data_IF_499907317525
#
_entry.id   IF_499907317525
#
_cell.length_a   1.000
_cell.length_b   1.000
_cell.length_c   1.000
_cell.angle_alpha   90.00
_cell.angle_beta   90.00
_cell.angle_gamma   90.00
#
_symmetry.space_group_name_H-M   'P 1'
#
loop_
_entity.id
_entity.type
_entity.pdbx_description
1 polymer ?
#
# COMPACT_ATOMS: atom_id res chain seq x y z
N UNK A 1 -2.08 -15.06 18.37
CA UNK A 1 -0.99 -15.08 17.14
C UNK A 1 -2.02 -15.98 16.29
N UNK A 2 -2.29 -17.45 17.14
CA UNK A 2 -2.52 -18.85 16.06
C UNK A 2 -3.92 -18.35 15.72
N UNK A 3 -4.95 -17.59 16.14
CA UNK A 3 -6.11 -17.62 15.49
C UNK A 3 -5.79 -16.24 14.41
N UNK A 4 -4.35 -15.20 14.16
CA UNK A 4 -4.53 -14.57 13.77
C UNK A 4 -3.86 -15.18 12.10
N UNK A 5 -3.01 -16.10 12.62
CA UNK A 5 -2.19 -16.81 11.79
C UNK A 5 -3.43 -17.53 10.73
N UNK A 6 -4.32 -18.36 11.42
CA UNK A 6 -5.14 -19.61 10.88
C UNK A 6 -6.30 -18.36 10.07
N UNK A 7 -7.10 -17.27 10.54
CA UNK A 7 -7.67 -16.01 9.89
C UNK A 7 -6.67 -16.10 8.38
N UNK A 8 -5.61 -15.71 8.24
CA UNK A 8 -4.70 -14.90 7.09
C UNK A 8 -4.86 -16.14 6.10
N UNK A 9 -4.42 -17.50 6.56
CA UNK A 9 -4.52 -18.75 5.81
C UNK A 9 -5.94 -18.75 5.29
N UNK A 10 -6.97 -18.74 5.69
CA UNK A 10 -8.54 -19.25 5.10
C UNK A 10 -8.19 -17.86 4.12
N UNK A 11 -8.15 -16.73 4.46
CA UNK A 11 -8.36 -15.48 3.72
C UNK A 11 -7.18 -15.88 2.84
N UNK A 12 -6.48 -16.29 2.15
CA UNK A 12 -5.63 -17.06 1.30
C UNK A 12 -6.19 -17.52 0.43
N UNK A 13 -6.92 -18.80 1.01
CA UNK A 13 -7.85 -20.07 0.37
C UNK A 13 -9.23 -19.32 -0.01
N UNK A 14 -9.72 -18.76 0.64
CA UNK A 14 -10.97 -17.97 -0.16
C UNK A 14 -11.14 -17.48 -0.99
N UNK A 15 -9.94 -16.91 -1.31
CA UNK A 15 -9.79 -15.86 -2.10
C UNK A 15 -10.15 -14.33 -1.79
N UNK A 16 -10.13 -13.67 -0.93
CA UNK A 16 -9.76 -12.91 -0.39
C UNK A 16 -8.15 -12.00 -0.32
N UNK A 17 -7.25 -12.86 -0.37
CA UNK A 17 -5.91 -12.76 -0.50
C UNK A 17 -5.49 -11.79 0.41
N UNK A 18 -4.57 -10.59 0.45
CA UNK A 18 -4.37 -9.85 1.29
C UNK A 18 -5.15 -9.15 1.88
N UNK A 19 -5.59 -8.82 1.02
CA UNK A 19 -7.25 -7.50 2.50
C UNK A 19 -7.84 -8.27 2.97
N UNK A 20 -8.15 -10.13 2.61
CA UNK A 20 -8.88 -10.85 3.74
C UNK A 20 -7.86 -10.95 4.92
N UNK A 21 -6.95 -11.21 4.82
CA UNK A 21 -5.65 -11.42 5.59
C UNK A 21 -5.16 -10.14 6.66
N UNK A 22 -5.75 -9.26 6.56
CA UNK A 22 -5.39 -8.16 6.70
C UNK A 22 -6.72 -7.75 8.02
N UNK A 23 -7.62 -7.54 7.50
CA UNK A 23 -8.76 -7.83 8.20
C UNK A 23 -9.12 -9.53 9.06
N UNK A 24 -8.60 -9.91 9.10
CA UNK A 24 -8.26 -11.07 9.55
C UNK A 24 -7.64 -11.04 10.98
N UNK A 25 -6.61 -10.54 10.97
CA UNK A 25 -5.23 -9.99 11.64
C UNK A 25 -6.17 -9.15 12.58
N UNK A 26 -6.90 -7.91 12.38
CA UNK A 26 -7.46 -7.35 13.30
C UNK A 26 -8.81 -8.28 13.74
N UNK A 27 -9.55 -8.71 13.09
CA UNK A 27 -11.09 -9.56 13.70
C UNK A 27 -10.53 -10.63 14.87
N UNK A 28 -9.22 -11.15 14.59
CA UNK A 28 -8.87 -12.32 15.25
C UNK A 28 -8.26 -12.17 16.86
N UNK A 29 -7.82 -10.42 16.68
CA UNK A 29 -7.56 -9.76 17.65
C UNK A 29 -8.95 -9.68 18.59
N UNK A 30 -9.85 -9.04 18.47
CA UNK A 30 -11.44 -8.69 18.88
C UNK A 30 -11.81 -10.30 19.20
N UNK A 31 -11.90 -11.02 18.32
CA UNK A 31 -12.39 -12.14 18.46
C UNK A 31 -12.01 -13.43 19.72
N UNK A 32 -10.66 -12.69 20.11
CA UNK A 32 -9.67 -13.44 21.49
C UNK A 32 -10.28 -12.99 22.32
N UNK A 33 -10.37 -10.97 22.26
CA UNK A 33 -10.88 -10.80 23.33
C UNK A 33 -12.04 -10.99 23.93
N UNK A 34 -13.18 -11.71 22.99
CA UNK A 34 -14.57 -11.94 23.42
C UNK A 34 -14.24 -13.32 24.00
N UNK A 35 -13.74 -14.75 23.34
CA UNK A 35 -13.06 -15.42 24.19
C UNK A 35 -12.93 -15.44 25.40
N UNK A 36 -11.45 -14.79 25.73
CA UNK A 36 -11.64 -14.79 27.16
C UNK A 36 -12.70 -13.73 27.63
N UNK A 37 -13.64 -13.69 27.39
CA UNK A 37 -14.65 -12.70 28.35
C UNK A 37 -15.76 -13.93 28.29
N UNK A 38 -16.08 -14.86 27.66
CA UNK A 38 -16.63 -15.94 27.88
C UNK A 38 -16.48 -16.78 28.49
N UNK A 39 -14.87 -17.21 28.43
CA UNK A 39 -14.60 -17.74 29.61
C UNK A 39 -14.01 -17.46 30.94
N UNK A 40 -14.05 -16.22 31.07
CA UNK A 40 -14.20 -15.47 32.46
C UNK A 40 -14.81 -16.36 33.81
N UNK A 41 -15.78 -16.73 33.38
CA UNK A 41 -16.83 -17.64 34.50
C UNK A 41 -16.27 -18.73 34.60
N UNK A 42 -15.41 -18.98 33.98
CA UNK A 42 -15.11 -20.40 34.15
C UNK A 42 -14.36 -20.97 35.60
N UNK A 43 -14.69 -21.76 36.40
CA UNK A 43 -14.24 -22.32 37.47
C UNK A 43 -12.92 -21.69 37.70
N UNK A 44 -12.14 -21.62 39.02
CA UNK A 44 -10.95 -22.00 38.89
C UNK A 44 -9.94 -22.87 39.02
N UNK A 45 -10.38 -24.39 39.10
CA UNK A 45 -9.94 -25.45 38.66
C UNK A 45 -9.23 -25.69 37.61
N UNK A 46 -10.12 -24.67 36.26
CA UNK A 46 -9.65 -24.66 35.02
C UNK A 46 -8.86 -22.95 34.22
N UNK A 47 -8.39 -22.39 34.96
CA UNK A 47 -7.90 -21.34 35.41
C UNK A 47 -6.91 -21.80 34.32
N UNK A 48 -5.72 -22.53 34.39
CA UNK A 48 -4.36 -23.07 33.94
C UNK A 48 -5.14 -23.77 32.77
N UNK A 49 -6.41 -24.25 31.68
CA UNK A 49 -6.33 -24.97 30.78
C UNK A 49 -6.64 -24.02 30.04
N UNK A 50 -7.39 -22.41 30.45
CA UNK A 50 -7.99 -21.41 29.40
C UNK A 50 -6.86 -20.96 28.67
N UNK A 51 -5.99 -20.68 28.66
CA UNK A 51 -4.68 -20.06 27.58
C UNK A 51 -3.98 -20.95 26.64
N UNK A 52 -4.05 -22.39 27.35
CA UNK A 52 -3.56 -23.69 26.67
C UNK A 52 -4.50 -24.37 25.34
N UNK A 53 -6.13 -24.21 25.96
CA UNK A 53 -7.05 -25.12 25.40
C UNK A 53 -7.99 -24.02 25.06
N UNK A 54 -8.63 -23.43 25.64
CA UNK A 54 -9.89 -22.72 25.44
C UNK A 54 -9.39 -21.24 24.54
N UNK A 55 -8.63 -20.53 24.96
CA UNK A 55 -8.16 -19.53 23.66
C UNK A 55 -7.50 -20.18 22.67
N UNK A 56 -6.65 -21.12 22.12
CA UNK A 56 -6.85 -21.38 20.72
C UNK A 56 -7.63 -21.71 20.64
N UNK A 57 -8.75 -23.03 20.95
CA UNK A 57 -9.28 -23.66 20.38
C UNK A 57 -10.53 -22.99 19.97
N UNK A 58 -11.12 -22.24 20.21
CA UNK A 58 -12.49 -21.17 20.43
C UNK A 58 -12.21 -19.87 19.57
N UNK A 59 -11.01 -19.64 19.78
CA UNK A 59 -9.97 -18.56 18.85
C UNK A 59 -9.70 -18.99 17.50
N UNK A 60 -9.51 -19.82 17.53
CA UNK A 60 -9.41 -20.56 15.83
C UNK A 60 -10.64 -21.17 14.96
N UNK A 61 -11.54 -21.63 15.83
CA UNK A 61 -12.83 -21.87 15.66
C UNK A 61 -13.60 -20.46 15.30
N UNK A 62 -14.12 -19.42 15.76
CA UNK A 62 -14.24 -18.27 15.60
C UNK A 62 -14.12 -17.39 14.75
N UNK A 63 -12.67 -17.68 14.49
CA UNK A 63 -12.38 -16.66 12.97
C UNK A 63 -12.69 -17.46 11.63
N UNK A 64 -12.48 -18.78 12.00
CA UNK A 64 -12.77 -19.67 10.63
C UNK A 64 -13.68 -19.67 10.70
N UNK A 65 -14.74 -19.32 11.44
CA UNK A 65 -16.52 -19.32 11.00
C UNK A 65 -16.47 -17.58 10.43
N UNK A 66 -15.54 -16.40 10.91
CA UNK A 66 -15.83 -15.01 10.27
C UNK A 66 -15.50 -14.85 9.56
N UNK A 67 -14.03 -15.41 8.95
CA UNK A 67 -13.15 -15.28 7.66
C UNK A 67 -14.26 -16.05 6.59
N UNK A 68 -14.54 -17.40 7.02
CA UNK A 68 -15.27 -18.16 5.76
C UNK A 68 -16.50 -17.43 5.36
N UNK A 69 -17.44 -17.47 6.24
CA UNK A 69 -18.85 -17.08 5.91
C UNK A 69 -19.40 -15.35 6.21
N UNK A 70 -18.37 -14.39 6.26
CA UNK A 70 -18.16 -13.68 6.54
C UNK A 70 -17.67 -11.93 5.87
N UNK A 71 -16.16 -12.35 6.15
CA UNK A 71 -15.29 -11.77 5.68
C UNK A 71 -14.79 -12.21 3.80
N UNK A 72 -15.17 -13.38 3.87
CA UNK A 72 -14.48 -13.92 2.26
C UNK A 72 -15.18 -13.68 1.41
N UNK A 73 -16.39 -14.09 1.45
CA UNK A 73 -17.88 -13.59 0.22
C UNK A 73 -17.38 -12.27 -0.11
N UNK A 74 -17.71 -11.11 0.55
CA UNK A 74 -17.45 -10.20 0.01
C UNK A 74 -15.90 -9.57 -0.48
N UNK A 75 -15.15 -9.85 0.35
CA UNK A 75 -13.71 -9.01 -0.22
C UNK A 75 -13.46 -9.91 -1.13
N UNK A 76 -13.98 -11.89 -1.71
CA UNK A 76 -13.29 -12.01 -2.76
C UNK A 76 -14.23 -11.65 -4.24
N UNK A 77 -15.57 -11.05 -3.89
CA UNK A 77 -16.29 -10.49 -4.89
C UNK A 77 -15.77 -8.58 -5.18
N UNK A 78 -14.92 -8.38 -4.63
CA UNK A 78 -14.25 -6.77 -4.64
C UNK A 78 -12.99 -7.34 -5.25
N UNK A 79 -12.59 -8.25 -4.74
CA UNK A 79 -11.22 -8.80 -5.23
C UNK A 79 -11.39 -8.77 -7.25
N UNK A 80 -12.49 -9.94 -7.29
CA UNK A 80 -13.33 -10.08 -8.63
C UNK A 80 -13.69 -9.12 -9.10
N UNK A 81 -14.17 -7.99 -8.24
CA UNK A 81 -14.99 -6.82 -9.40
C UNK A 81 -13.56 -5.86 -9.69
N UNK A 82 -12.29 -6.14 -8.86
CA UNK A 82 -11.46 -5.06 -9.16
C UNK A 82 -10.82 -5.86 -10.26
N UNK A 83 -10.29 -6.83 -10.29
CA UNK A 83 -9.37 -7.88 -11.63
C UNK A 83 -10.37 -7.46 -13.00
N UNK A 84 -11.82 -8.11 -13.29
CA UNK A 84 -12.87 -7.75 -14.21
C UNK A 84 -12.72 -6.42 -14.78
N UNK A 85 -12.83 -5.73 -13.57
CA UNK A 85 -12.75 -3.93 -14.27
C UNK A 85 -11.83 -3.60 -14.94
N UNK A 86 -10.13 -4.10 -14.13
CA UNK A 86 -8.74 -3.64 -14.57
C UNK A 86 -8.34 -4.58 -16.12
N UNK A 87 -9.57 -5.50 -16.20
CA UNK A 87 -8.80 -6.32 -17.36
C UNK A 87 -9.58 -5.67 -18.71
N UNK A 88 -11.08 -5.01 -18.40
CA UNK A 88 -11.88 -4.59 -19.45
C UNK A 88 -11.33 -3.23 -19.61
N UNK A 89 -10.26 -2.37 -19.19
CA UNK A 89 -9.92 -0.76 -18.76
C UNK A 89 -9.20 -1.08 -20.41
N UNK A 90 -8.99 -0.12 -21.14
CA UNK A 90 -9.00 0.23 -22.25
C UNK A 90 -7.14 0.94 -21.95
N UNK A 91 -6.41 1.16 -22.43
CA UNK A 91 -5.21 1.84 -21.99
C UNK A 91 -4.83 3.52 -21.68
N UNK A 92 -5.94 4.25 -22.12
CA UNK A 92 -6.70 5.60 -21.45
C UNK A 92 -6.72 5.55 -19.78
N UNK A 93 -7.76 4.48 -19.81
CA UNK A 93 -8.02 4.13 -18.58
C UNK A 93 -7.32 3.66 -17.40
N UNK A 94 -6.14 3.17 -17.92
CA UNK A 94 -5.40 2.41 -16.94
C UNK A 94 -4.02 3.77 -16.58
N UNK A 95 -3.97 4.44 -17.82
CA UNK A 95 -3.19 5.84 -17.61
C UNK A 95 -3.23 6.27 -16.24
N UNK A 96 -5.22 7.07 -16.71
CA UNK A 96 -5.89 7.39 -15.64
C UNK A 96 -5.51 6.88 -14.39
N UNK A 97 -5.70 5.44 -13.80
CA UNK A 97 -5.66 5.29 -12.75
C UNK A 97 -3.90 4.83 -12.40
N UNK A 98 -3.36 4.76 -13.28
CA UNK A 98 -1.68 5.02 -12.74
C UNK A 98 -1.59 6.55 -12.03
N UNK A 99 -1.76 7.43 -13.00
CA UNK A 99 -2.38 8.94 -12.01
C UNK A 99 -3.09 8.96 -10.96
N UNK A 100 -3.66 8.64 -10.63
CA UNK A 100 -4.88 8.19 -9.62
C UNK A 100 -3.72 8.07 -8.23
N UNK A 101 -3.40 6.42 -8.21
CA UNK A 101 -2.56 6.18 -7.35
C UNK A 101 -1.39 6.29 -7.40
N UNK A 102 -0.86 6.99 -8.49
CA UNK A 102 0.84 7.83 -7.91
C UNK A 102 0.07 8.82 -7.49
N UNK A 103 -0.32 10.17 -7.54
CA UNK A 103 -0.93 10.50 -7.13
C UNK A 103 -1.12 10.97 -5.65
N UNK A 104 -2.15 9.73 -5.03
CA UNK A 104 -2.75 9.65 -3.77
C UNK A 104 -0.97 9.22 -2.94
N UNK A 105 0.12 8.81 -3.39
CA UNK A 105 1.41 8.48 -2.43
C UNK A 105 1.86 10.03 -1.88
N UNK A 106 1.50 10.89 -2.84
CA UNK A 106 2.18 12.26 -2.39
C UNK A 106 0.94 13.36 -1.70
N UNK A 107 0.09 13.04 -1.38
CA UNK A 107 -1.00 13.54 -0.81
C UNK A 107 -0.59 13.67 0.82
N UNK A 108 -0.13 12.99 1.44
CA UNK A 108 0.12 12.90 2.57
C UNK A 108 1.24 11.99 3.21
N UNK A 109 1.77 11.92 2.37
CA UNK A 109 3.02 11.68 2.07
C UNK A 109 3.27 10.15 3.60
N UNK A 110 2.64 9.22 3.76
CA UNK A 110 2.39 8.16 4.73
C UNK A 110 1.49 8.30 5.38
N UNK A 111 0.22 8.94 5.47
CA UNK A 111 -0.90 9.25 5.82
C UNK A 111 -1.94 8.24 5.13
N UNK A 112 -3.37 8.95 5.98
CA UNK A 112 -3.86 7.54 5.55
C UNK A 112 -4.34 7.28 3.62
N UNK A 113 -4.40 8.53 2.96
CA UNK A 113 -4.62 8.52 1.66
C UNK A 113 -3.36 7.34 0.61
N UNK A 114 -2.15 7.83 0.91
CA UNK A 114 -0.65 7.45 1.07
C UNK A 114 -1.16 5.56 1.10
N UNK A 115 -1.28 5.20 2.50
CA UNK A 115 -1.50 3.92 3.07
C UNK A 115 -2.76 2.98 2.28
N UNK A 116 -3.81 3.94 1.63
CA UNK A 116 -4.96 3.50 0.91
C UNK A 116 -4.76 2.86 -0.73
N UNK A 117 -3.98 4.07 -1.08
CA UNK A 117 -2.81 3.54 -2.38
C UNK A 117 -1.93 2.13 -2.18
N UNK A 118 -0.94 2.61 -1.28
CA UNK A 118 -0.43 0.87 -0.59
C UNK A 118 -1.27 -0.37 -0.45
N UNK A 119 -2.16 -0.43 0.23
CA UNK A 119 -2.92 -1.81 0.91
C UNK A 119 -3.40 -2.05 -0.78
N UNK A 120 -4.37 -0.99 -1.63
CA UNK A 120 -5.22 -1.28 -2.94
C UNK A 120 -3.53 -2.10 -3.99
N UNK A 121 -2.94 -1.62 -3.85
CA UNK A 121 -1.71 -1.57 -4.93
C UNK A 121 -1.20 -3.12 -4.08
N UNK A 122 -0.93 -3.90 -2.66
CA UNK A 122 -0.41 -4.95 -2.20
C UNK A 122 -1.71 -5.82 -2.50
N UNK A 123 -3.13 -5.70 -2.36
CA UNK A 123 -4.02 -6.23 -2.72
C UNK A 123 -4.27 -6.67 -4.30
N UNK A 124 -3.87 -6.19 -5.07
CA UNK A 124 -3.83 -5.91 -6.43
C UNK A 124 -2.80 -7.27 -6.69
N UNK A 125 -1.48 -7.46 -6.35
CA UNK A 125 -0.34 -8.46 -6.46
C UNK A 125 -0.92 -9.89 -5.71
N UNK A 126 -1.62 -10.05 -4.77
CA UNK A 126 -2.22 -11.24 -4.43
C UNK A 126 -3.03 -11.46 -5.39
N UNK A 127 -4.12 -10.67 -6.37
CA UNK A 127 -4.55 -11.37 -7.82
C UNK A 127 -4.44 -11.26 -8.85
N UNK A 128 -3.23 -10.48 -9.22
CA UNK A 128 -2.12 -11.09 -10.52
C UNK A 128 -1.85 -9.61 -11.02
N UNK A 129 -2.40 -8.94 -10.49
CA UNK A 129 -2.35 -7.66 -11.00
C UNK A 129 -1.15 -6.69 -10.50
N UNK A 130 -0.50 -6.63 -11.39
CA UNK A 130 1.42 -6.25 -11.13
C UNK A 130 1.22 -4.34 -11.38
N UNK A 131 0.70 -3.72 -12.29
CA UNK A 131 0.81 -2.41 -12.99
C UNK A 131 0.03 -1.82 -11.74
N UNK A 132 -0.96 -1.90 -10.55
CA UNK A 132 -1.00 -0.48 -9.63
C UNK A 132 -0.36 -0.41 -9.13
N UNK A 133 0.41 -2.14 -8.64
CA UNK A 133 1.69 -1.96 -7.38
C UNK A 133 3.05 -1.06 -7.97
N UNK A 134 3.31 -1.14 -9.38
CA UNK A 134 4.24 -0.29 -9.96
C UNK A 134 3.87 0.97 -9.77
N UNK A 135 2.84 1.63 -10.48
CA UNK A 135 2.23 3.00 -10.02
C UNK A 135 2.54 3.67 -9.39
N UNK A 136 2.27 2.81 -8.07
CA UNK A 136 2.43 3.33 -6.19
C UNK A 136 3.66 3.12 -6.22
N UNK A 137 4.55 2.33 -6.50
CA UNK A 137 5.69 2.92 -6.11
C UNK A 137 6.54 3.87 -6.63
N UNK A 138 6.06 4.02 -8.06
CA UNK A 138 6.89 5.12 -8.89
C UNK A 138 6.53 6.20 -8.20
N UNK A 139 5.10 6.26 -7.95
CA UNK A 139 4.39 7.52 -7.38
C UNK A 139 5.11 8.29 -6.27
N UNK A 140 5.48 6.85 -5.33
CA UNK A 140 5.95 7.13 -3.58
C UNK A 140 7.24 7.59 -3.87
N UNK A 141 8.38 6.84 -4.72
CA UNK A 141 9.79 7.47 -4.94
C UNK A 141 9.52 9.02 -5.17
N UNK A 142 8.71 9.44 -6.17
CA UNK A 142 8.90 10.83 -6.44
C UNK A 142 9.38 11.65 -5.40
N UNK A 143 8.37 11.76 -4.60
CA UNK A 143 8.59 13.50 -3.53
C UNK A 143 9.77 13.62 -3.14
N UNK A 144 10.63 12.16 -1.89
CA UNK A 144 12.08 12.72 -1.67
C UNK A 144 12.93 13.11 -3.21
N UNK A 145 12.80 12.50 -4.13
CA UNK A 145 13.67 12.80 -5.11
C UNK A 145 13.37 13.86 -5.87
N UNK A 146 12.34 14.72 -5.64
CA UNK A 146 11.85 15.77 -6.45
C UNK A 146 12.69 16.85 -5.11
N UNK A 147 12.69 16.67 -4.07
CA UNK A 147 13.09 17.98 -3.05
C UNK A 147 14.14 18.01 -2.79
N UNK A 148 15.01 19.44 -2.82
CA UNK A 148 16.18 19.94 -2.65
C UNK A 148 17.28 19.54 -2.43
N UNK A 149 18.23 20.26 -2.93
CA UNK A 149 19.96 19.56 -2.17
C UNK A 149 20.19 20.07 -1.19
N UNK A 150 19.49 21.06 0.06
CA UNK A 150 20.00 21.29 1.29
C UNK A 150 19.22 20.09 2.11
N UNK A 151 18.85 19.00 1.67
CA UNK A 151 18.37 17.65 2.49
C UNK A 151 19.60 16.64 2.43
N UNK A 152 20.67 16.72 1.38
CA UNK A 152 21.76 16.04 1.64
C UNK A 152 21.38 14.34 0.78
N UNK A 153 21.93 13.62 0.73
CA UNK A 153 22.36 12.53 -0.07
C UNK A 153 21.10 11.41 1.02
N UNK A 154 20.75 11.60 2.12
CA UNK A 154 19.77 10.88 2.72
C UNK A 154 18.17 10.77 2.44
N UNK A 155 18.02 11.78 1.22
CA UNK A 155 16.61 12.32 0.64
C UNK A 155 16.67 11.39 -0.79
N UNK A 156 17.63 11.49 -1.28
CA UNK A 156 18.09 10.37 -2.78
C UNK A 156 17.50 8.72 -1.64
N UNK A 157 18.37 8.39 -0.71
CA UNK A 157 18.67 6.97 -0.68
C UNK A 157 17.31 7.09 -0.15
N UNK A 158 16.20 7.60 0.99
CA UNK A 158 14.85 7.53 1.23
C UNK A 158 13.94 7.11 -0.08
N UNK A 159 14.14 8.15 -1.16
CA UNK A 159 13.46 8.12 -2.44
C UNK A 159 13.47 6.88 -3.32
N UNK A 160 14.92 6.48 -3.16
CA UNK A 160 15.07 5.16 -3.82
C UNK A 160 14.66 4.21 -3.29
N UNK A 161 14.53 4.23 -1.93
CA UNK A 161 14.21 2.77 -1.45
C UNK A 161 12.46 2.64 -1.08
N UNK A 162 11.53 3.75 -1.55
CA UNK A 162 10.67 4.24 -1.67
C UNK A 162 10.36 4.31 -0.05
N UNK A 163 10.54 4.97 0.09
CA UNK A 163 10.85 6.07 1.77
C UNK A 163 10.18 7.47 1.32
N UNK A 164 8.52 7.65 1.22
CA UNK A 164 7.83 8.48 0.55
C UNK A 164 8.02 9.69 1.63
N UNK A 165 8.04 9.07 3.07
CA UNK A 165 7.99 10.00 4.96
C UNK A 165 9.48 10.87 4.48
N UNK A 166 10.23 10.99 3.66
CA UNK A 166 11.93 11.76 3.70
C UNK A 166 10.99 12.80 3.06
N UNK A 167 10.13 13.43 2.42
CA UNK A 167 9.81 14.39 2.12
C UNK A 167 8.39 15.20 2.59
N UNK A 168 8.45 14.34 4.24
CA UNK A 168 7.55 14.78 4.86
C UNK A 168 8.13 16.49 5.69
N UNK A 169 9.70 16.46 6.40
CA UNK A 169 9.94 17.75 6.99
C UNK A 169 9.71 19.14 5.93
N UNK A 170 9.72 18.92 4.28
CA UNK A 170 9.94 20.21 3.60
C UNK A 170 8.27 20.04 3.21
N UNK A 171 7.27 19.32 3.06
CA UNK A 171 6.13 19.38 2.72
C UNK A 171 4.87 20.12 4.27
N UNK A 172 5.78 19.89 5.21
CA UNK A 172 5.90 20.35 6.90
C UNK A 172 5.48 22.22 6.45
N UNK A 173 6.99 22.09 6.20
CA UNK A 173 7.62 23.58 5.79
C UNK A 173 7.07 24.88 4.78
N UNK A 174 6.26 24.16 4.27
CA UNK A 174 5.57 24.75 2.93
C UNK A 174 4.69 23.64 2.31
N UNK A 175 3.82 23.82 2.70
CA UNK A 175 2.59 22.67 2.07
C UNK A 175 1.99 23.39 1.03
N UNK A 176 1.47 24.29 0.70
CA UNK A 176 1.03 25.23 -0.29
C UNK A 176 1.78 24.76 -1.53
N UNK A 177 3.05 24.75 -1.01
CA UNK A 177 3.86 24.62 -3.12
C UNK A 177 4.26 23.05 -3.02
N UNK A 178 5.07 22.52 -1.88
CA UNK A 178 5.45 20.72 -1.90
C UNK A 178 4.68 20.67 -2.44
N UNK A 179 3.19 19.88 -1.94
CA UNK A 179 2.22 18.86 -1.52
C UNK A 179 1.70 19.29 -3.61
N UNK A 180 1.22 20.27 -3.78
CA UNK A 180 0.66 20.10 -5.30
C UNK A 180 2.20 19.61 -6.31
N UNK A 181 3.02 20.13 -6.09
CA UNK A 181 4.19 20.01 -7.06
C UNK A 181 4.63 18.37 -6.84
N UNK A 182 4.50 18.26 -5.66
CA UNK A 182 5.02 15.98 -5.89
C UNK A 182 3.68 15.73 -6.32
N UNK A 183 2.19 15.57 -5.77
CA UNK A 183 1.18 15.46 -6.30
C UNK A 183 0.99 14.99 -7.65
N UNK A 184 1.22 16.59 -8.70
CA UNK A 184 1.60 16.28 -10.26
C UNK A 184 2.71 15.18 -10.95
N UNK A 185 3.90 15.36 -9.96
CA UNK A 185 5.31 14.53 -10.15
C UNK A 185 4.83 12.98 -10.31
N UNK A 186 4.17 12.97 -8.72
CA UNK A 186 4.01 11.32 -8.51
C UNK A 186 2.19 10.78 -9.36
N UNK A 187 1.96 11.28 -9.24
CA UNK A 187 0.45 10.63 -10.83
C UNK A 187 1.41 11.20 -11.72
N UNK A 188 2.44 11.92 -12.50
CA UNK A 188 2.93 12.10 -13.84
C UNK A 188 3.95 10.65 -13.71
N UNK A 189 4.60 10.31 -12.83
CA UNK A 189 5.07 9.27 -12.41
C UNK A 189 4.50 7.55 -12.92
N UNK A 190 3.15 7.68 -11.67
CA UNK A 190 2.38 6.25 -11.57
C UNK A 190 1.44 6.31 -13.45
N UNK A 191 1.10 7.48 -14.21
CA UNK A 191 0.32 7.23 -15.24
C UNK A 191 1.32 6.73 -16.32
N UNK A 192 2.52 7.07 -16.31
CA UNK A 192 3.63 6.92 -17.61
C UNK A 192 3.71 5.19 -17.25
N UNK A 193 4.15 4.73 -15.76
CA UNK A 193 4.35 3.09 -15.28
C UNK A 193 3.00 2.57 -15.93
N UNK A 194 1.92 2.69 -16.12
CA UNK A 194 0.83 2.25 -16.52
C UNK A 194 0.77 2.30 -18.25
N UNK A 195 1.40 3.47 -18.51
CA UNK A 195 1.27 3.35 -20.08
C UNK A 195 2.46 2.62 -20.63
N UNK A 196 3.18 2.42 -19.95
CA UNK A 196 4.17 1.53 -20.68
C UNK A 196 4.58 0.15 -20.02
N UNK A 197 3.12 0.01 -19.43
CA UNK A 197 2.95 -1.59 -18.84
C UNK A 197 4.09 -2.01 -17.76
N UNK A 198 4.54 -1.24 -17.17
CA UNK A 198 5.45 -1.50 -15.77
C UNK A 198 4.63 -2.80 -15.37
N UNK A 199 5.85 -3.90 -14.95
CA UNK A 199 4.80 -4.83 -13.75
C UNK A 199 5.55 -5.22 -12.79
N UNK A 200 4.72 -4.80 -11.39
CA UNK A 200 5.83 -5.33 -10.39
C UNK A 200 5.59 -6.30 -9.25
N UNK A 201 6.43 -7.03 -9.14
CA UNK A 201 5.51 -8.36 -8.29
C UNK A 201 6.14 -8.14 -6.51
N UNK A 202 7.06 -7.26 -6.31
CA UNK A 202 7.16 -7.04 -5.22
C UNK A 202 6.32 -5.85 -4.24
N UNK A 203 5.48 -6.13 -3.32
CA UNK A 203 5.15 -5.00 -2.68
C UNK A 203 5.87 -3.93 -2.13
N UNK A 204 6.74 -3.64 -1.54
CA UNK A 204 8.10 -2.28 -1.30
C UNK A 204 9.61 -3.20 -1.48
N UNK A 205 10.46 -1.91 -1.83
CA UNK A 205 11.71 -2.04 -1.90
C UNK A 205 12.71 -1.03 -2.89
N UNK A 206 11.43 -0.61 -3.78
CA UNK A 206 12.50 1.00 -4.41
C UNK A 206 12.95 0.07 -5.59
N UNK A 207 14.03 1.28 -5.32
CA UNK A 207 15.46 0.04 -6.55
C UNK A 207 15.70 -1.23 -6.30
N UNK A 208 15.54 -1.52 -4.93
CA UNK A 208 16.12 -2.89 -5.09
C UNK A 208 15.49 -3.95 -5.87
N UNK A 209 14.36 -3.96 -6.27
CA UNK A 209 13.22 -4.64 -6.99
C UNK A 209 13.32 -4.51 -7.85
N UNK A 210 13.79 -3.43 -9.12
CA UNK A 210 14.13 -3.10 -10.49
C UNK A 210 14.20 -4.28 -10.98
N UNK A 211 15.53 -5.33 -10.69
CA UNK A 211 15.61 -6.43 -11.85
C UNK A 211 14.39 -7.37 -11.72
N UNK A 212 13.09 -7.25 -10.78
CA UNK A 212 12.09 -8.06 -10.93
C UNK A 212 10.62 -7.04 -11.73
N UNK A 213 11.19 -6.16 -11.87
CA UNK A 213 9.94 -5.58 -12.76
C UNK A 213 10.31 -5.44 -14.02
N UNK A 214 8.89 -5.75 -14.53
CA UNK A 214 8.24 -5.34 -16.05
C UNK A 214 8.80 -4.30 -16.50
N UNK A 215 9.73 -4.05 -17.74
CA UNK A 215 10.42 -2.86 -18.48
C UNK A 215 10.89 -1.94 -17.06
N UNK A 216 11.58 -2.52 -16.84
CA UNK A 216 12.72 -1.93 -16.00
C UNK A 216 13.22 -0.56 -16.58
N UNK A 217 14.19 -0.32 -17.56
CA UNK A 217 14.49 0.77 -18.14
C UNK A 217 12.95 1.98 -18.11
N UNK A 218 12.27 1.69 -18.25
CA UNK A 218 11.13 2.37 -18.74
C UNK A 218 9.92 2.82 -17.07
N UNK A 219 9.92 1.70 -16.33
CA UNK A 219 9.39 1.83 -14.97
C UNK A 219 10.87 3.15 -13.78
N UNK A 220 11.98 3.18 -14.42
CA UNK A 220 13.30 4.11 -13.95
C UNK A 220 12.67 5.44 -14.28
N UNK A 221 12.58 5.22 -15.86
CA UNK A 221 12.27 6.31 -16.76
C UNK A 221 10.85 7.33 -16.30
N UNK A 222 9.79 6.58 -15.91
CA UNK A 222 8.74 7.22 -15.53
C UNK A 222 8.95 7.83 -13.92
N UNK A 223 9.63 6.87 -13.18
CA UNK A 223 10.22 7.70 -11.93
C UNK A 223 10.82 8.90 -11.83
N UNK A 224 11.84 9.41 -13.31
CA UNK A 224 13.27 10.20 -13.20
C UNK A 224 12.06 11.47 -13.96
N UNK A 225 11.25 11.24 -14.67
CA UNK A 225 10.09 12.21 -15.47
C UNK A 225 9.56 12.71 -14.48
N UNK A 226 8.47 11.84 -13.99
CA UNK A 226 7.57 12.27 -12.63
C UNK A 226 8.73 12.81 -11.68
N UNK A 227 10.11 12.87 -11.60
CA UNK A 227 10.96 13.57 -10.63
C UNK A 227 11.35 14.99 -11.25
N UNK A 228 10.91 15.07 -12.39
CA UNK A 228 11.51 16.17 -13.05
C UNK A 228 10.14 17.00 -13.62
N UNK A 229 9.10 16.65 -13.38
CA UNK A 229 7.82 17.45 -13.64
C UNK A 229 7.97 18.19 -11.99
N UNK A 230 7.74 17.08 -10.82
CA UNK A 230 7.87 17.85 -9.51
C UNK A 230 9.05 18.80 -9.08
N UNK A 231 9.95 18.62 -9.86
CA UNK A 231 11.38 19.47 -9.32
C UNK A 231 10.89 20.78 -10.32
N UNK A 232 10.50 20.95 -11.91
CA UNK A 232 9.90 22.14 -12.26
C UNK A 232 9.26 22.70 -11.79
N UNK A 233 7.99 22.15 -11.68
CA UNK A 233 6.77 23.05 -10.59
C UNK A 233 7.48 24.08 -9.33
N UNK A 234 7.87 22.74 -8.77
CA UNK A 234 8.32 23.37 -7.47
C UNK A 234 8.89 24.41 -7.58
N UNK A 235 10.40 24.78 -8.47
CA UNK A 235 11.22 25.52 -9.18
C UNK A 235 10.51 26.84 -9.42
N UNK A 236 9.42 26.77 -10.37
CA UNK A 236 8.33 27.96 -10.57
C UNK A 236 7.66 28.65 -9.82
N UNK A 237 7.25 27.46 -8.19
CA UNK A 237 6.17 28.23 -7.50
C UNK A 237 6.68 28.59 -6.03
N UNK A 238 8.06 28.08 -6.25
CA UNK A 238 9.30 28.71 -4.61
C UNK A 238 9.53 29.83 -5.08
N UNK A 239 9.47 30.76 -4.29
CA UNK A 239 10.15 31.96 -4.39
C UNK A 239 11.74 32.39 -4.64
N UNK A 240 12.18 32.85 -5.45
CA UNK A 240 13.67 33.23 -5.55
C UNK A 240 14.16 33.40 -3.90
N UNK A 241 15.01 32.80 -3.64
CA UNK A 241 15.87 33.33 -2.04
C UNK A 241 16.60 34.27 -2.18
N UNK A 242 16.07 35.90 -2.21
CA UNK A 242 16.77 36.71 -1.73
C UNK A 242 18.11 36.21 -0.94
N UNK A 243 19.14 36.55 -1.62
CA UNK A 243 20.65 36.58 -1.22
C UNK A 243 20.60 37.29 -0.60
#
# INVERSE_FOLDING_TARGET
LVAGFVGGLLANQGGSGFLGALIAGFAAGYLVLLVKKLVSGLPQALEGTKPVLFYPVLGVLFIGIAITFIINPPVSALNEWLMNSLQTMGTTSRVLLGLVFGAMMSVDMGGPVNKAAYVIGTGALATGEYGIMAAVMAGGMVPPLAIERKSGITNYIMGLSFITEGAIPFAAADPIRVLPSCIIGAGTAGALSMFFECTLRAPHGGIFVVPTIGNPLLYLASIAIGSVVACIILAIVKPKLKK
#
